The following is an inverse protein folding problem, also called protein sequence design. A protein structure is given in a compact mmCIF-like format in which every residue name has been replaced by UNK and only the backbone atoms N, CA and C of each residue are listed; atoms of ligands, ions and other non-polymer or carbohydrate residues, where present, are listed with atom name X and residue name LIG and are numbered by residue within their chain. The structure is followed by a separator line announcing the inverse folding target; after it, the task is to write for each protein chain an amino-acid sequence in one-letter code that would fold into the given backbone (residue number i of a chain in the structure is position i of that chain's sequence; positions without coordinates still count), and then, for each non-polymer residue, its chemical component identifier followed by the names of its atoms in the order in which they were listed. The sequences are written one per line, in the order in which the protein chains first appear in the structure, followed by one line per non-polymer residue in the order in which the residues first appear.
data_IF_180081757326
#
_entry.id   IF_180081757326
#
_cell.length_a   1.000
_cell.length_b   1.000
_cell.length_c   1.000
_cell.angle_alpha   90.00
_cell.angle_beta   90.00
_cell.angle_gamma   90.00
#
_symmetry.space_group_name_H-M   'P 1'
#
loop_
_entity.id
_entity.type
_entity.pdbx_description
1 polymer ?
#
# COMPACT_ATOMS: atom_id res chain seq x y z
N UNK A 1 14.25 -12.65 -5.23
CA UNK A 1 14.50 -13.81 -5.37
C UNK A 1 13.55 -15.02 -5.13
N UNK A 2 12.47 -14.97 -4.23
CA UNK A 2 10.90 -15.93 -4.18
C UNK A 2 9.89 -15.62 -4.97
N UNK A 3 9.85 -14.21 -5.78
CA UNK A 3 9.20 -14.01 -6.96
C UNK A 3 9.48 -15.34 -8.10
N UNK A 4 10.67 -14.78 -8.36
CA UNK A 4 11.68 -15.19 -9.37
C UNK A 4 11.07 -16.91 -10.11
N UNK A 5 11.16 -17.63 -8.37
CA UNK A 5 11.14 -19.08 -8.31
C UNK A 5 9.29 -19.43 -8.51
N UNK A 6 8.79 -18.75 -8.33
CA UNK A 6 7.45 -18.74 -7.37
C UNK A 6 7.16 -19.33 -9.03
N UNK A 7 7.20 -18.90 -10.26
CA UNK A 7 6.92 -18.53 -11.40
C UNK A 7 7.68 -20.30 -12.36
N UNK A 8 6.68 -21.09 -12.65
CA UNK A 8 7.40 -22.40 -13.19
C UNK A 8 8.22 -22.22 -14.51
N UNK A 9 8.54 -21.21 -15.30
CA UNK A 9 9.09 -20.38 -16.10
C UNK A 9 10.24 -19.69 -16.50
N UNK A 10 11.61 -19.75 -17.11
CA UNK A 10 12.21 -19.30 -16.75
C UNK A 10 12.52 -17.63 -17.53
N UNK A 11 11.49 -17.49 -18.31
CA UNK A 11 11.97 -16.45 -19.02
C UNK A 11 10.31 -15.23 -18.04
N UNK A 12 9.13 -15.96 -17.61
CA UNK A 12 8.30 -15.63 -16.98
C UNK A 12 8.33 -15.17 -15.39
N UNK A 13 9.59 -15.68 -14.85
CA UNK A 13 10.22 -15.60 -13.44
C UNK A 13 10.91 -14.32 -13.81
N UNK A 14 11.96 -14.50 -15.03
CA UNK A 14 12.67 -13.06 -14.70
C UNK A 14 11.93 -11.95 -15.47
N UNK A 15 10.83 -12.10 -15.88
CA UNK A 15 10.05 -10.77 -16.03
C UNK A 15 9.00 -10.07 -15.16
N UNK A 16 8.92 -11.02 -14.07
CA UNK A 16 8.52 -11.07 -12.84
C UNK A 16 9.20 -10.41 -11.75
N UNK A 17 10.66 -10.87 -11.91
CA UNK A 17 11.42 -10.22 -10.97
C UNK A 17 11.90 -8.53 -11.38
N UNK A 18 11.84 -8.32 -12.59
CA UNK A 18 11.89 -6.82 -13.29
C UNK A 18 10.82 -6.09 -12.62
N UNK A 19 9.37 -6.57 -13.31
CA UNK A 19 8.63 -5.63 -12.87
C UNK A 19 8.55 -5.68 -11.52
N UNK A 20 8.79 -6.29 -10.42
CA UNK A 20 8.39 -6.15 -9.44
C UNK A 20 8.95 -5.24 -8.37
N UNK A 21 10.43 -4.65 -9.58
CA UNK A 21 11.60 -3.29 -9.29
C UNK A 21 10.48 -2.28 -10.01
N UNK A 22 10.22 -2.41 -11.15
CA UNK A 22 9.24 -1.70 -12.28
C UNK A 22 7.88 -1.15 -11.82
N UNK A 23 7.41 -1.51 -10.98
CA UNK A 23 5.79 -1.24 -10.35
C UNK A 23 6.26 -0.12 -9.38
N UNK A 24 7.03 0.17 -8.86
CA UNK A 24 7.53 1.23 -8.08
C UNK A 24 7.72 2.92 -8.28
N UNK A 25 8.17 2.64 -10.04
CA UNK A 25 8.32 3.70 -10.73
C UNK A 25 6.99 3.98 -11.13
N UNK A 26 6.19 3.24 -11.52
CA UNK A 26 4.79 3.23 -11.96
C UNK A 26 3.81 3.88 -11.11
N UNK A 27 4.04 3.48 -10.09
CA UNK A 27 3.66 3.89 -8.62
C UNK A 27 2.98 5.42 -8.26
N UNK A 28 3.16 6.38 -8.35
CA UNK A 28 2.58 7.91 -8.68
C UNK A 28 1.69 7.91 -9.94
N UNK A 29 1.28 6.92 -10.88
CA UNK A 29 0.04 6.70 -11.72
C UNK A 29 -0.75 6.03 -10.91
N UNK A 30 -0.34 4.85 -10.28
CA UNK A 30 -1.39 4.15 -9.46
C UNK A 30 -2.20 4.78 -8.53
N UNK A 31 -1.17 5.51 -7.62
CA UNK A 31 -2.38 6.37 -6.43
C UNK A 31 -3.13 7.30 -6.48
N UNK A 32 -4.30 6.50 -7.22
CA UNK A 32 -5.10 8.25 -7.44
C UNK A 32 -5.44 8.55 -6.09
N UNK A 33 -5.45 8.78 -5.32
CA UNK A 33 -6.20 8.96 -3.60
C UNK A 33 -5.36 10.72 -3.98
N UNK A 34 -6.49 11.97 -3.67
CA UNK A 34 -5.90 13.52 -3.00
C UNK A 34 -5.47 13.48 -2.40
N UNK A 35 -5.13 12.53 -1.32
CA UNK A 35 -4.90 12.87 -0.11
C UNK A 35 -3.47 12.06 -0.05
N UNK A 36 -2.39 12.87 0.23
CA UNK A 36 -0.66 12.50 -0.28
C UNK A 36 -0.01 11.51 1.24
N UNK A 37 -1.10 11.75 2.95
CA UNK A 37 -0.52 11.35 3.83
C UNK A 37 -1.63 10.13 4.08
N UNK A 38 -0.52 9.04 4.38
CA UNK A 38 -1.10 7.78 4.28
C UNK A 38 -1.98 7.43 6.27
N UNK A 39 -1.43 8.62 7.08
CA UNK A 39 -2.35 8.92 8.58
C UNK A 39 -3.79 9.01 7.77
N UNK A 40 -3.98 9.67 7.03
CA UNK A 40 -5.88 10.42 7.09
C UNK A 40 -5.99 9.10 5.99
N UNK A 41 -5.40 8.08 5.87
CA UNK A 41 -6.37 6.81 4.74
C UNK A 41 -6.49 6.08 5.54
N UNK A 42 -7.52 5.57 6.58
CA UNK A 42 -7.23 4.45 7.40
C UNK A 42 -7.50 2.88 6.84
N UNK A 43 -7.75 2.94 5.53
CA UNK A 43 -7.70 1.50 4.71
C UNK A 43 -6.78 1.25 4.32
N UNK A 44 -5.97 2.80 3.24
CA UNK A 44 -4.54 2.73 3.09
C UNK A 44 -3.62 2.18 4.17
N UNK A 45 -3.55 2.53 5.02
CA UNK A 45 -2.47 1.94 6.10
C UNK A 45 -3.27 0.56 6.40
N UNK A 46 -4.71 0.21 6.70
CA UNK A 46 -4.04 -1.37 6.55
C UNK A 46 -3.55 -2.44 5.52
N UNK A 47 -4.12 -1.73 4.10
CA UNK A 47 -3.53 -2.56 3.23
C UNK A 47 -1.96 -2.44 3.14
N UNK A 48 -1.26 -1.72 3.79
CA UNK A 48 0.28 -1.17 3.43
C UNK A 48 0.36 -1.88 4.26
N UNK A 49 0.15 -2.19 5.68
CA UNK A 49 0.35 -3.17 6.40
C UNK A 49 0.59 -4.41 5.96
N UNK A 50 0.05 -5.32 5.37
CA UNK A 50 -0.69 -6.35 4.59
C UNK A 50 0.48 -6.61 3.58
N UNK A 51 1.07 -5.51 2.96
CA UNK A 51 1.83 -5.61 1.61
C UNK A 51 3.14 -5.86 2.89
N UNK A 52 3.64 -5.03 3.76
CA UNK A 52 4.94 -5.57 4.45
C UNK A 52 4.88 -6.99 4.68
N UNK A 53 3.75 -7.56 5.86
CA UNK A 53 3.53 -8.36 6.01
C UNK A 53 4.33 -9.51 4.94
N UNK A 54 3.46 -9.08 3.50
CA UNK A 54 3.66 -9.99 2.34
C UNK A 54 5.49 -9.92 2.20
N UNK A 55 5.70 -8.63 2.19
CA UNK A 55 7.22 -8.62 1.74
C UNK A 55 7.78 -9.25 2.78
N UNK A 56 7.77 -9.27 4.24
CA UNK A 56 8.32 -10.46 4.95
C UNK A 56 8.24 -11.58 4.86
N UNK A 57 7.01 -12.25 4.26
CA UNK A 57 6.67 -13.44 4.05
C UNK A 57 7.39 -13.89 2.80
N UNK A 58 7.85 -12.97 1.74
CA UNK A 58 8.29 -13.26 0.74
C UNK A 58 9.96 -13.24 0.60
N UNK A 59 10.33 -12.68 1.52
CA UNK A 59 12.04 -12.58 2.23
C UNK A 59 12.26 -13.85 2.69
N UNK A 60 11.26 -13.90 3.79
CA UNK A 60 11.39 -15.48 4.14
C UNK A 60 11.31 -16.75 3.04
N UNK A 61 10.40 -16.75 2.73
CA UNK A 61 10.42 -18.02 1.80
C UNK A 61 11.42 -17.71 0.78
N UNK A 62 11.91 -16.64 0.16
CA UNK A 62 13.56 -16.52 -0.50
C UNK A 62 14.88 -17.50 0.06
N UNK A 63 14.69 -17.63 1.45
CA UNK A 63 15.59 -18.19 2.19
C UNK A 63 15.34 -20.39 2.07
N UNK A 64 13.88 -20.07 1.79
CA UNK A 64 13.93 -21.62 1.86
C UNK A 64 13.57 -22.13 0.48
N UNK A 65 14.13 -23.85 0.49
CA UNK A 65 14.04 -24.70 -0.54
C UNK A 65 12.22 -24.25 -0.76
N UNK A 66 12.84 -24.35 -2.75
CA UNK A 66 11.59 -24.43 -3.63
C UNK A 66 10.78 -25.67 -3.62
N UNK A 67 10.47 -26.44 -2.53
CA UNK A 67 9.58 -27.43 -2.56
C UNK A 67 8.60 -27.62 -1.86
N UNK A 68 7.41 -28.34 -2.43
CA UNK A 68 6.46 -28.62 -1.72
C UNK A 68 5.34 -27.58 -1.40
N UNK A 69 5.15 -27.10 -0.38
CA UNK A 69 3.86 -25.93 0.15
C UNK A 69 4.51 -25.12 0.03
N UNK A 70 6.09 -24.27 0.35
CA UNK A 70 6.62 -23.31 -0.02
C UNK A 70 6.82 -22.32 -1.46
N UNK A 71 6.41 -23.51 -2.37
CA UNK A 71 5.97 -23.19 -4.10
C UNK A 71 4.40 -22.41 -3.94
N UNK A 72 3.56 -23.05 -3.60
CA UNK A 72 2.67 -22.44 -3.41
C UNK A 72 2.27 -21.07 -2.78
N UNK A 73 3.01 -20.96 -1.18
CA UNK A 73 2.60 -20.14 -1.02
C UNK A 73 3.31 -18.78 -1.45
N UNK A 74 4.19 -19.23 -2.00
CA UNK A 74 5.64 -18.01 -2.45
C UNK A 74 4.65 -17.69 -3.97
N UNK A 75 3.88 -18.46 -4.67
CA UNK A 75 3.01 -18.08 -5.74
C UNK A 75 1.81 -17.19 -5.31
N UNK A 76 1.11 -17.46 -4.02
CA UNK A 76 0.36 -16.97 -3.41
C UNK A 76 0.56 -15.59 -3.35
N UNK A 77 1.56 -15.13 -2.47
CA UNK A 77 2.28 -13.95 -1.87
C UNK A 77 2.90 -13.04 -3.24
N UNK A 78 3.33 -13.47 -4.22
CA UNK A 78 3.98 -13.04 -5.29
C UNK A 78 2.89 -12.90 -5.88
N UNK A 79 1.18 -13.02 -5.87
CA UNK A 79 0.33 -12.85 -6.77
C UNK A 79 -0.16 -11.47 -5.75
N UNK A 80 -0.83 -11.60 -4.89
CA UNK A 80 -1.02 -10.49 -3.79
C UNK A 80 -0.14 -9.12 -4.05
N UNK A 81 1.39 -9.73 -3.97
CA UNK A 81 2.29 -8.46 -4.06
C UNK A 81 1.90 -7.65 -5.48
N UNK A 82 1.53 -8.22 -6.47
CA UNK A 82 1.06 -7.70 -7.81
C UNK A 82 0.12 -6.88 -7.96
N UNK A 83 -1.06 -7.76 -7.18
CA UNK A 83 -2.35 -7.35 -7.26
C UNK A 83 -2.55 -5.57 -6.01
N UNK A 84 -1.49 -5.83 -5.20
CA UNK A 84 -1.83 -5.31 -4.42
C UNK A 84 -1.06 -3.62 -5.09
N UNK A 85 -0.41 -3.32 -5.93
CA UNK A 85 0.02 -2.13 -6.53
C UNK A 85 -1.07 -1.63 -7.69
N UNK A 86 -1.36 -3.19 -8.51
CA UNK A 86 -1.90 -3.00 -9.82
C UNK A 86 -3.32 -2.93 -9.96
N UNK A 87 -4.00 -3.41 -8.92
CA UNK A 87 -5.19 -3.04 -8.55
C UNK A 87 -6.08 -2.72 -7.37
N UNK A 88 -5.53 -2.97 -5.86
CA UNK A 88 -6.04 -2.31 -5.13
C UNK A 88 -5.48 -0.80 -4.61
N UNK A 89 -4.78 -0.41 -4.77
CA UNK A 89 -4.01 0.43 -5.14
C UNK A 89 -5.00 1.77 -5.63
N UNK A 90 -5.16 1.44 -7.18
CA UNK A 90 -6.02 1.91 -7.68
C UNK A 90 -7.81 2.21 -7.20
N UNK A 91 -8.13 1.21 -6.72
CA UNK A 91 -9.54 0.59 -6.35
C UNK A 91 -9.36 1.34 -5.04
N UNK A 92 -8.37 1.72 -4.23
CA UNK A 92 -8.64 2.02 -2.76
C UNK A 92 -8.59 3.88 -2.75
N UNK A 93 -7.98 4.40 -3.43
CA UNK A 93 -8.06 5.73 -4.20
C UNK A 93 -9.49 6.62 -4.52
N UNK A 94 -10.27 5.71 -5.20
CA UNK A 94 -11.60 5.65 -5.63
C UNK A 94 -12.65 5.28 -4.79
N UNK A 95 -12.18 4.34 -3.84
CA UNK A 95 -13.61 3.94 -2.82
C UNK A 95 -12.96 4.75 -1.12
N UNK A 96 -12.11 4.92 -0.72
CA UNK A 96 -11.47 5.15 0.15
C UNK A 96 -11.77 6.70 0.57
N UNK A 97 -12.57 6.93 1.94
CA UNK A 97 -12.95 8.57 2.14
C UNK A 97 -11.85 8.59 3.36
N UNK A 98 -11.52 9.95 2.47
CA UNK A 98 -9.87 10.36 3.52
C UNK A 98 -10.17 11.05 4.77
N UNK A 99 -10.00 11.61 5.92
CA UNK A 99 -10.05 11.59 6.93
C UNK A 99 -9.68 13.36 6.68
N UNK A 100 -10.47 14.21 7.23
CA UNK A 100 -10.11 15.86 7.15
C UNK A 100 -8.65 15.83 7.49
N UNK A 101 -7.96 16.59 6.48
CA UNK A 101 -6.38 16.85 6.77
C UNK A 101 -6.63 18.32 7.32
N UNK A 102 -6.10 18.20 8.48
CA UNK A 102 -5.80 19.97 9.49
C UNK A 102 -5.55 20.97 8.41
N UNK A 103 -6.13 22.33 8.56
CA UNK A 103 -5.90 22.87 7.79
C UNK A 103 -4.45 24.00 7.70
N UNK A 104 -3.46 23.67 8.51
CA UNK A 104 -2.31 24.36 8.58
C UNK A 104 -1.23 22.99 9.44
N UNK A 105 -0.31 23.37 9.18
CA UNK A 105 0.43 21.99 9.90
C UNK A 105 0.84 22.95 11.38
N UNK A 106 0.66 24.18 12.16
CA UNK A 106 0.56 24.79 13.05
C UNK A 106 -0.79 24.17 13.57
N UNK A 107 -1.65 24.10 13.30
CA UNK A 107 -3.00 23.58 13.66
C UNK A 107 -2.61 21.92 14.40
N UNK A 108 -1.55 21.23 13.46
CA UNK A 108 -1.37 19.44 13.76
C UNK A 108 -0.49 19.47 15.17
N UNK A 109 0.67 20.65 14.83
CA UNK A 109 1.35 20.75 16.17
C UNK A 109 0.67 21.18 17.39
N UNK A 110 -0.32 21.99 17.68
CA UNK A 110 -0.17 22.81 18.62
C UNK A 110 -1.30 21.77 19.41
N UNK A 111 -2.09 21.15 18.40
CA UNK A 111 -3.45 20.32 18.75
C UNK A 111 -3.00 18.72 19.48
N UNK A 112 -1.63 18.69 19.48
CA UNK A 112 -1.29 17.67 20.18
C UNK A 112 -0.82 18.07 21.69
N UNK A 113 -0.61 19.78 22.19
CA UNK A 113 -0.54 19.55 23.29
C UNK A 113 -2.31 20.23 24.40
N UNK A 114 -3.00 20.20 23.39
CA UNK A 114 -4.36 20.51 24.15
C UNK A 114 -5.70 20.64 23.31
N UNK A 115 -6.81 19.86 23.96
CA UNK A 115 -7.88 19.53 22.99
C UNK A 115 -8.96 20.52 22.82
N UNK A 116 -9.48 20.36 21.26
CA UNK A 116 -11.27 20.49 21.79
C UNK A 116 -11.52 20.40 20.02
N UNK A 117 -12.42 20.53 19.80
CA UNK A 117 -12.77 19.39 18.12
C UNK A 117 -13.18 20.45 17.25
N UNK A 118 -12.66 20.49 15.62
CA UNK A 118 -12.61 21.62 14.50
C UNK A 118 -14.17 21.16 14.15
N UNK A 119 -15.24 21.30 15.23
CA UNK A 119 -16.21 21.51 14.47
C UNK A 119 -16.80 23.33 14.03
N UNK A 120 -16.22 24.01 14.24
CA UNK A 120 -16.75 25.45 14.10
C UNK A 120 -16.52 26.10 12.54
N UNK A 121 -15.57 25.23 12.08
CA UNK A 121 -15.49 25.93 10.06
C UNK A 121 -16.30 26.15 9.68
N UNK A 122 -17.14 24.88 9.69
CA UNK A 122 -18.04 24.35 8.85
C UNK A 122 -19.29 25.37 8.28
N UNK A 123 -19.60 25.96 9.40
CA UNK A 123 -21.00 26.48 9.45
C UNK A 123 -20.56 28.42 9.09
N UNK A 124 -19.32 28.67 8.61
CA UNK A 124 -19.82 30.64 8.30
C UNK A 124 -19.55 30.66 6.94
N UNK A 125 -19.51 29.74 6.03
CA UNK A 125 -19.48 30.07 4.60
C UNK A 125 -21.23 30.23 4.34
N UNK A 126 -22.02 30.49 4.69
CA UNK A 126 -23.29 30.26 4.53
C UNK A 126 -23.82 31.43 5.11
N UNK A 127 -23.22 32.71 5.06
CA UNK A 127 -24.18 34.38 4.92
C UNK A 127 -24.34 34.79 3.93
#
# INVERSE_FOLDING_TARGET
YAILRAIPDKLGGVLAMFASIGVLFILPWLDTSKVRSATFRPLYRQFFWILLLVCAGLMYLGGKPAEGGYVIASRILTAYYFLHFLVILPLLGLFETPKPLPASISESVLKGGSGKPAAAAAQAEKR
#
